data_IF_824222521444
#
_entry.id   IF_824222521444
#
_cell.length_a   1.000
_cell.length_b   1.000
_cell.length_c   1.000
_cell.angle_alpha   90.00
_cell.angle_beta   90.00
_cell.angle_gamma   90.00
#
_symmetry.space_group_name_H-M   'P 1'
#
loop_
_entity.id
_entity.type
_entity.pdbx_description
1 polymer ?
#
# COMPACT_ATOMS: atom_id res chain seq x y z
N UNK A 1 7.55 11.00 -0.46
CA UNK A 1 6.45 11.05 -1.72
C UNK A 1 4.89 11.37 -1.46
N UNK A 2 3.93 10.39 -0.39
CA UNK A 2 2.76 10.84 -0.25
C UNK A 2 2.36 12.07 0.25
N UNK A 3 3.14 12.23 1.40
CA UNK A 3 2.85 13.28 2.48
C UNK A 3 3.55 14.83 1.61
N UNK A 4 5.20 14.45 1.39
CA UNK A 4 5.42 15.99 0.69
C UNK A 4 4.61 16.26 -0.41
N UNK A 5 4.22 15.00 -0.92
CA UNK A 5 3.52 15.20 -2.78
C UNK A 5 2.49 15.59 -3.03
N UNK A 6 1.61 15.81 -1.52
CA UNK A 6 0.52 16.54 -1.81
C UNK A 6 -0.54 15.13 -2.38
N UNK A 7 -0.39 13.90 -2.21
CA UNK A 7 -0.69 12.59 -2.43
C UNK A 7 -2.15 11.86 -1.57
N UNK A 8 -2.26 12.50 -0.26
CA UNK A 8 -2.66 12.42 0.18
C UNK A 8 -4.33 11.88 0.26
N UNK A 9 -4.96 12.94 -0.35
CA UNK A 9 -6.40 12.96 -0.79
C UNK A 9 -6.61 12.54 -1.91
N UNK A 10 -5.44 12.24 -3.21
CA UNK A 10 -6.06 11.93 -4.60
C UNK A 10 -6.07 10.26 -4.34
N UNK A 11 -5.15 9.79 -3.39
CA UNK A 11 -5.00 8.46 -3.40
C UNK A 11 -6.32 7.75 -2.35
N UNK A 12 -6.64 8.75 -1.29
CA UNK A 12 -7.98 7.87 -0.35
C UNK A 12 -9.36 7.90 -1.69
N UNK A 13 -9.33 9.38 -2.56
CA UNK A 13 -10.26 9.34 -3.77
C UNK A 13 -10.91 7.87 -4.52
N UNK A 14 -8.88 7.71 -5.22
CA UNK A 14 -8.45 6.58 -5.45
C UNK A 14 -9.24 5.10 -5.10
N UNK A 15 -8.62 5.14 -3.56
CA UNK A 15 -9.25 4.11 -3.08
C UNK A 15 -10.67 3.77 -3.16
N UNK A 16 -11.13 4.74 -2.96
CA UNK A 16 -13.09 4.62 -2.75
C UNK A 16 -13.30 4.59 -4.00
N UNK A 17 -12.97 4.78 -5.46
CA UNK A 17 -13.36 4.54 -6.65
C UNK A 17 -12.97 2.84 -6.98
N UNK A 18 -11.57 2.57 -6.10
CA UNK A 18 -11.19 0.93 -6.43
C UNK A 18 -11.75 -0.25 -5.20
N UNK A 19 -12.57 0.23 -4.43
CA UNK A 19 -13.42 -0.66 -3.71
C UNK A 19 -14.59 -0.29 -3.26
N UNK A 20 -15.53 -1.40 -3.48
CA UNK A 20 -16.96 -1.27 -2.69
C UNK A 20 -16.87 -0.83 -1.24
N UNK A 21 -15.60 -1.27 -0.28
CA UNK A 21 -16.22 -1.33 1.37
C UNK A 21 -14.74 -0.63 1.34
N UNK A 22 -14.34 0.66 0.63
CA UNK A 22 -12.70 0.79 1.69
C UNK A 22 -13.50 1.78 2.66
N UNK A 23 -12.31 1.02 3.87
CA UNK A 23 -12.05 1.21 5.19
C UNK A 23 -10.95 1.95 5.83
N UNK A 24 -11.06 3.09 5.38
CA UNK A 24 -9.84 4.30 5.98
C UNK A 24 -9.03 3.76 7.47
N UNK A 25 -7.75 3.97 7.74
CA UNK A 25 -7.49 3.89 9.09
C UNK A 25 -7.88 5.45 9.55
N UNK A 26 -8.26 5.19 11.41
CA UNK A 26 -8.02 5.86 12.01
C UNK A 26 -7.25 7.54 11.55
N UNK A 27 -6.08 7.64 11.57
CA UNK A 27 -5.86 8.45 10.75
C UNK A 27 -5.27 8.92 9.50
N UNK A 28 -5.22 9.77 8.67
CA UNK A 28 -5.07 10.00 7.55
C UNK A 28 -4.09 11.24 6.57
N UNK A 29 -3.87 11.08 5.54
CA UNK A 29 -2.87 12.08 5.74
C UNK A 29 -1.61 12.67 5.97
N UNK A 30 -1.65 13.44 6.24
CA UNK A 30 -0.32 14.55 6.90
C UNK A 30 -0.46 13.92 8.43
N UNK A 31 -1.48 13.13 9.35
CA UNK A 31 -1.31 12.67 10.41
C UNK A 31 -1.30 11.14 10.55
N UNK A 32 -1.52 10.47 9.17
CA UNK A 32 -1.05 8.92 9.44
C UNK A 32 0.24 8.02 9.75
N UNK A 33 0.67 7.47 10.27
CA UNK A 33 2.06 7.13 10.53
C UNK A 33 2.58 6.34 9.13
N UNK A 34 3.87 6.30 9.04
CA UNK A 34 5.38 6.25 8.35
C UNK A 34 5.00 4.77 8.22
N UNK A 35 4.96 3.93 7.43
CA UNK A 35 5.51 2.26 7.16
C UNK A 35 6.25 1.89 7.89
N UNK A 36 7.48 2.67 8.15
CA UNK A 36 9.20 2.65 8.31
C UNK A 36 10.19 2.26 7.55
N UNK A 37 9.70 1.52 6.19
CA UNK A 37 10.57 1.16 5.13
C UNK A 37 10.91 2.23 4.34
N UNK A 38 10.96 3.46 4.64
CA UNK A 38 11.53 5.02 3.96
C UNK A 38 12.95 5.39 3.99
N UNK A 39 13.73 6.06 4.12
CA UNK A 39 15.09 6.82 4.52
C UNK A 39 16.09 5.66 4.12
N UNK A 40 16.60 5.10 3.24
CA UNK A 40 17.29 4.00 3.31
C UNK A 40 17.20 2.78 4.52
N UNK A 41 16.17 2.21 5.01
CA UNK A 41 15.83 1.56 5.93
C UNK A 41 15.77 -0.02 5.40
N UNK A 42 15.12 0.32 4.58
CA UNK A 42 14.60 -1.22 3.28
C UNK A 42 15.63 -1.91 2.75
N UNK A 43 16.73 -0.94 2.22
CA UNK A 43 18.15 -1.56 1.51
C UNK A 43 19.13 -1.88 2.21
N UNK A 44 19.03 -1.80 3.99
CA UNK A 44 20.02 -1.92 5.15
C UNK A 44 19.99 -3.19 5.38
N UNK A 45 18.56 -3.74 5.77
CA UNK A 45 18.65 -5.31 5.86
C UNK A 45 19.40 -5.23 7.52
N UNK A 46 19.65 -6.55 7.71
CA UNK A 46 20.34 -6.63 9.23
C UNK A 46 19.58 -6.20 10.27
N UNK A 47 20.34 -5.60 11.41
CA UNK A 47 20.18 -5.02 12.60
C UNK A 47 18.75 -4.01 12.12
N UNK A 48 18.69 -3.42 11.17
CA UNK A 48 18.19 -2.30 10.75
C UNK A 48 16.52 -3.04 10.26
N UNK A 49 16.45 -4.02 9.37
CA UNK A 49 15.39 -4.86 9.45
C UNK A 49 14.51 -4.67 11.19
N UNK A 50 14.79 -5.46 12.43
CA UNK A 50 14.24 -5.43 13.70
C UNK A 50 14.13 -4.26 13.81
N UNK A 51 14.58 -2.94 13.68
CA UNK A 51 14.51 -1.50 14.28
C UNK A 51 13.02 -1.68 13.32
N UNK A 52 13.18 -1.51 11.95
CA UNK A 52 11.69 -0.88 11.05
C UNK A 52 10.73 -1.66 11.43
N UNK A 53 11.01 -3.15 11.52
CA UNK A 53 9.40 -3.82 12.28
C UNK A 53 9.29 -3.50 13.26
N UNK A 54 9.82 -3.10 14.54
CA UNK A 54 9.34 -2.93 15.47
C UNK A 54 8.89 -1.22 15.50
N UNK A 55 9.58 -0.63 14.62
CA UNK A 55 8.84 0.73 14.57
C UNK A 55 8.01 0.91 13.92
N UNK A 56 7.32 -0.14 12.85
CA UNK A 56 6.33 -0.30 12.23
C UNK A 56 5.33 -0.75 12.75
N UNK A 57 5.58 -1.48 14.72
CA UNK A 57 4.26 -2.09 15.01
C UNK A 57 3.17 -0.76 15.15
N UNK A 58 3.21 0.32 15.34
CA UNK A 58 1.97 1.41 15.27
C UNK A 58 1.53 0.92 13.23
N UNK A 59 1.62 1.25 12.84
CA UNK A 59 1.21 0.80 11.28
C UNK A 59 0.53 -0.25 11.36
N UNK A 60 1.26 -1.59 11.96
CA UNK A 60 0.32 -2.92 11.93
C UNK A 60 -0.59 -2.82 12.79
N UNK A 61 -0.87 -2.31 13.95
CA UNK A 61 -2.10 -1.93 14.62
C UNK A 61 -2.96 -1.35 14.18
N UNK A 62 -2.69 -0.13 13.24
CA UNK A 62 -3.50 0.64 12.35
C UNK A 62 -4.36 0.02 11.53
N UNK A 63 -3.65 -0.91 10.82
CA UNK A 63 -3.83 -1.66 9.61
C UNK A 63 -4.83 -2.77 10.34
N UNK A 64 -4.67 -4.03 11.61
CA UNK A 64 -5.77 -4.31 12.36
C UNK A 64 -7.16 -3.61 12.23
N UNK A 65 -6.76 -2.82 12.99
CA UNK A 65 -7.88 -1.96 13.52
C UNK A 65 -8.94 -1.21 12.08
N UNK A 66 -8.47 -1.49 11.00
CA UNK A 66 -9.48 -1.64 9.99
C UNK A 66 -10.22 -2.71 9.71
N UNK A 67 -9.80 -3.97 10.27
CA UNK A 67 -10.47 -4.87 9.44
C UNK A 67 -10.13 -5.42 8.11
N UNK A 68 -9.66 -4.65 7.43
CA UNK A 68 -9.27 -4.51 6.01
C UNK A 68 -8.62 -6.20 5.78
N UNK A 69 -8.70 -6.92 4.53
CA UNK A 69 -8.13 -7.80 4.20
C UNK A 69 -7.20 -7.43 3.17
N UNK A 70 -7.61 -6.76 2.49
CA UNK A 70 -6.62 -6.25 1.06
C UNK A 70 -6.17 -4.76 1.83
N UNK A 71 -4.73 -4.52 1.51
CA UNK A 71 -4.01 -3.07 1.59
C UNK A 71 -3.64 -2.41 0.62
N UNK A 72 -4.11 -1.15 0.24
CA UNK A 72 -3.73 0.02 -0.73
C UNK A 72 -2.38 0.20 -0.25
N UNK A 73 -1.48 0.23 -1.87
CA UNK A 73 -0.21 0.89 -0.82
C UNK A 73 0.06 1.72 -2.29
N UNK A 74 0.47 3.01 -1.91
CA UNK A 74 0.91 3.83 -2.82
C UNK A 74 2.33 4.12 -3.48
N UNK A 75 3.21 3.04 -2.63
CA UNK A 75 4.78 3.64 -2.99
C UNK A 75 5.80 2.12 -3.12
N UNK A 76 6.49 1.77 -3.45
CA UNK A 76 7.54 0.55 -3.28
C UNK A 76 8.10 0.27 -2.23
N UNK A 77 8.31 1.15 -1.34
CA UNK A 77 8.77 0.67 -0.17
C UNK A 77 7.73 0.15 0.84
N UNK A 78 6.51 1.21 0.97
CA UNK A 78 5.03 0.44 1.35
C UNK A 78 4.98 -0.97 1.49
N UNK A 79 5.06 -1.41 -0.04
CA UNK A 79 4.33 -3.05 -0.42
C UNK A 79 5.01 -3.87 0.29
N UNK A 80 6.62 -3.85 0.29
CA UNK A 80 7.74 -4.83 1.10
C UNK A 80 7.81 -4.88 2.46
N UNK A 81 7.93 -3.50 2.99
CA UNK A 81 7.29 -2.85 4.52
C UNK A 81 6.45 -3.48 4.88
N UNK A 82 5.04 -3.49 4.17
CA UNK A 82 3.86 -3.65 4.66
C UNK A 82 3.84 -5.25 4.95
N UNK A 83 4.29 -5.97 3.79
CA UNK A 83 4.57 -7.47 3.86
C UNK A 83 5.20 -7.81 4.68
N UNK A 84 6.52 -7.03 5.04
CA UNK A 84 7.01 -7.52 6.40
C UNK A 84 6.03 -8.10 7.68
N UNK A 85 5.80 -6.24 7.91
CA UNK A 85 4.82 -6.41 8.99
C UNK A 85 3.52 -7.61 8.90
N UNK A 86 3.16 -7.65 8.00
CA UNK A 86 1.87 -8.80 7.71
C UNK A 86 2.25 -10.35 8.45
N UNK A 87 3.55 -10.38 8.39
CA UNK A 87 4.39 -11.60 8.81
C UNK A 87 4.74 -11.51 10.48
N UNK A 88 5.82 -10.70 10.35
CA UNK A 88 5.48 -10.15 11.91
C UNK A 88 4.73 -9.86 12.80
N UNK A 89 4.06 -9.55 12.39
CA UNK A 89 2.68 -9.25 13.49
C UNK A 89 1.44 -10.05 13.36
N UNK A 90 1.50 -11.28 12.27
CA UNK A 90 0.25 -12.29 11.55
C UNK A 90 -0.84 -11.18 11.48
N UNK A 91 -0.55 -10.20 10.59
CA UNK A 91 -2.25 -9.77 10.13
C UNK A 91 -2.97 -10.06 9.13
N UNK A 92 -2.47 -11.28 8.39
CA UNK A 92 -3.54 -12.27 7.35
C UNK A 92 -4.25 -11.28 6.36
N UNK A 93 -3.12 -10.09 6.01
CA UNK A 93 -3.64 -9.53 4.84
C UNK A 93 -2.78 -9.68 3.72
N UNK A 94 -3.55 -8.63 2.76
CA UNK A 94 -2.85 -8.79 1.06
C UNK A 94 -2.38 -7.24 0.80
N UNK A 95 -1.03 -6.97 0.88
CA UNK A 95 -0.73 -5.75 0.08
C UNK A 95 -0.51 -5.46 -1.58
N UNK A 96 -1.40 -4.75 -1.94
CA UNK A 96 -1.24 -4.49 -2.89
C UNK A 96 -1.16 -2.90 -4.12
N UNK A 97 -0.22 -2.84 -4.99
CA UNK A 97 -0.22 -1.34 -4.91
C UNK A 97 -1.57 -0.95 -5.77
N UNK A 98 -1.29 0.21 -6.30
CA UNK A 98 -2.50 0.74 -6.83
C UNK A 98 -2.69 0.71 -8.43
N UNK A 99 -2.06 0.67 -8.81
CA UNK A 99 -1.30 0.40 -10.43
C UNK A 99 -1.92 -1.41 -10.52
N UNK A 100 -1.71 -1.89 -9.51
CA UNK A 100 -2.59 -3.98 -9.90
C UNK A 100 -3.91 -3.03 -9.34
N UNK A 101 -4.47 -2.83 -8.66
CA UNK A 101 -5.68 -2.86 -8.77
C UNK A 101 -6.26 -2.08 -9.88
N UNK A 102 -6.18 -1.09 -10.62
CA UNK A 102 -6.49 -0.36 -11.75
C UNK A 102 -6.41 -1.58 -12.92
N UNK A 103 -5.41 -2.10 -13.17
CA UNK A 103 -5.17 -3.27 -14.22
C UNK A 103 -6.05 -4.02 -13.83
N UNK A 104 -6.41 -4.59 -12.79
CA UNK A 104 -7.52 -5.84 -12.55
C UNK A 104 -8.85 -4.84 -12.48
N UNK A 105 -9.17 -3.54 -12.45
CA UNK A 105 -10.30 -3.74 -12.30
C UNK A 105 -10.67 -2.49 -13.83
N UNK A 106 -9.53 -2.22 -14.68
CA UNK A 106 -10.00 -1.01 -15.86
C UNK A 106 -10.69 -2.08 -17.08
N UNK A 107 -11.77 -2.01 -17.31
CA UNK A 107 -12.25 -2.30 -18.57
C UNK A 107 -11.72 -1.35 -19.82
N UNK A 108 -10.56 -2.32 -20.60
CA UNK A 108 -10.20 -1.99 -21.75
C UNK A 108 -11.27 -1.36 -23.15
N UNK A 109 -11.49 -0.67 -23.79
CA UNK A 109 -12.23 -0.93 -24.76
C UNK A 109 -11.73 -1.54 -25.82
N UNK A 110 -12.82 -2.52 -26.62
CA UNK A 110 -12.47 -3.01 -28.06
C UNK A 110 -11.16 -2.81 -28.94
N UNK A 111 -11.27 -1.40 -29.07
CA UNK A 111 -10.25 -0.66 -30.15
C UNK A 111 -8.66 -0.31 -29.40
N UNK A 112 -8.70 -0.98 -28.08
CA UNK A 112 -7.49 -0.80 -27.64
C UNK A 112 -6.63 -1.99 -27.23
N UNK A 113 -7.44 -2.91 -27.31
CA UNK A 113 -6.99 -4.33 -27.50
C UNK A 113 -5.74 -4.33 -28.61
N UNK A 114 -4.69 -4.80 -28.19
CA UNK A 114 -3.52 -5.23 -28.96
C UNK A 114 -3.83 -6.18 -29.81
N UNK A 115 -3.99 -5.79 -31.10
CA UNK A 115 -4.17 -6.66 -32.42
C UNK A 115 -3.28 -7.65 -32.78
N UNK A 116 -3.17 -9.43 -32.61
CA UNK A 116 -2.14 -9.96 -32.52
C UNK A 116 -1.26 -10.38 -34.20
N UNK A 117 -1.66 -9.34 -34.83
CA UNK A 117 -1.05 -9.22 -35.98
C UNK A 117 0.01 -8.07 -36.32
N UNK A 118 1.37 -8.33 -35.62
CA UNK A 118 2.42 -7.62 -35.40
C UNK A 118 4.18 -8.26 -35.31
N UNK A 119 4.45 -9.18 -35.58
CA UNK A 119 5.79 -9.72 -35.33
C UNK A 119 6.49 -9.62 -36.97
#
# INVERSE_FOLDING_TARGET
MVRSGGLAEKNRRLAEYLSEDFRPMKYQGNYNYCCTGGGGAMPMGGEVKKHRLKGGKVKADQIRDTGAKVIFVPCHNCIDQIRDLSKEYDLGIRAIHFKEAIGECMEIPEEMIPREDEE
#
